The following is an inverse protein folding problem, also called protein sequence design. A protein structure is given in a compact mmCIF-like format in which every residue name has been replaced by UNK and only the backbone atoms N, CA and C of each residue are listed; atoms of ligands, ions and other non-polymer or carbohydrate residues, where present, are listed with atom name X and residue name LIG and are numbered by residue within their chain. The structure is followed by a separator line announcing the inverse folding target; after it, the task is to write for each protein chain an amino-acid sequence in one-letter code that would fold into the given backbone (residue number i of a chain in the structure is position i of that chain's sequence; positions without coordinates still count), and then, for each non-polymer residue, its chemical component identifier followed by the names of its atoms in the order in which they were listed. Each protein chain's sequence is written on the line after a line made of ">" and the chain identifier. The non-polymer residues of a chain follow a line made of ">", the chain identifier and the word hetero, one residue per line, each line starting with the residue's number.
data_IF_433910533253
#
_entry.id   IF_433910533253
#
_cell.length_a   1.000
_cell.length_b   1.000
_cell.length_c   1.000
_cell.angle_alpha   90.00
_cell.angle_beta   90.00
_cell.angle_gamma   90.00
#
_symmetry.space_group_name_H-M   'P 1'
#
loop_
_entity.id
_entity.type
_entity.pdbx_description
1 polymer ?
#
# COMPACT_ATOMS: atom_id res chain seq x y z
N UNK A 1 19.93 -10.62 22.19
CA UNK A 1 19.62 -10.10 22.80
C UNK A 1 18.23 -9.40 21.53
N UNK A 2 17.15 -9.34 21.89
CA UNK A 2 15.62 -8.58 21.25
C UNK A 2 16.24 -7.38 20.80
N UNK A 3 16.01 -7.09 19.72
CA UNK A 3 16.24 -5.89 19.20
C UNK A 3 14.61 -4.98 19.21
N UNK A 4 15.20 -4.27 19.59
CA UNK A 4 13.59 -3.21 20.34
C UNK A 4 13.30 -1.82 19.30
N UNK A 5 12.75 -2.06 18.24
CA UNK A 5 12.73 -0.80 17.08
C UNK A 5 11.80 0.04 17.52
N UNK A 6 12.41 1.64 17.50
CA UNK A 6 12.12 2.80 17.93
C UNK A 6 12.03 3.45 16.14
N UNK A 7 11.48 4.77 16.75
CA UNK A 7 11.07 5.83 15.39
C UNK A 7 12.55 6.32 15.21
N UNK A 8 12.77 6.56 13.90
CA UNK A 8 13.97 7.22 13.23
C UNK A 8 13.43 8.55 12.90
N UNK A 9 12.35 8.32 12.50
CA UNK A 9 12.31 9.76 11.53
C UNK A 9 10.08 9.20 11.39
N UNK A 10 9.75 10.87 12.27
CA UNK A 10 7.98 11.20 11.94
C UNK A 10 7.85 12.21 10.88
N UNK A 11 7.39 12.17 10.35
CA UNK A 11 6.34 13.41 9.53
C UNK A 11 4.83 13.19 9.59
N UNK A 12 4.77 14.80 9.38
CA UNK A 12 3.32 15.27 9.56
C UNK A 12 2.61 15.39 7.78
N UNK A 13 2.11 14.45 6.86
CA UNK A 13 2.04 14.87 4.97
C UNK A 13 1.01 15.68 5.79
N UNK A 14 1.15 16.86 4.47
CA UNK A 14 0.65 17.81 4.04
C UNK A 14 -0.66 17.34 3.32
N UNK A 15 -2.10 17.79 3.43
CA UNK A 15 -3.30 17.86 2.72
C UNK A 15 -3.23 18.77 1.77
N UNK A 16 -3.29 18.60 0.51
CA UNK A 16 -3.57 19.00 -0.74
C UNK A 16 -4.44 18.43 -1.53
N UNK A 17 -4.66 19.42 -2.80
CA UNK A 17 -5.64 19.45 -4.10
C UNK A 17 -5.11 18.08 -4.59
N UNK A 18 -5.66 16.85 -4.77
CA UNK A 18 -5.74 15.83 -5.65
C UNK A 18 -6.31 15.77 -7.34
N UNK A 19 -5.33 15.09 -7.87
CA UNK A 19 -5.70 15.29 -9.39
C UNK A 19 -7.10 15.14 -10.00
N UNK A 20 -8.10 14.16 -9.30
CA UNK A 20 -9.32 14.17 -9.38
C UNK A 20 -10.29 15.42 -9.37
N UNK A 21 -9.89 16.23 -9.24
CA UNK A 21 -10.28 17.65 -9.40
C UNK A 21 -11.04 17.85 -8.33
N UNK A 22 -11.82 18.91 -8.10
CA UNK A 22 -12.66 19.35 -6.78
C UNK A 22 -13.44 18.28 -6.02
N UNK A 23 -13.54 18.22 -5.07
CA UNK A 23 -13.36 17.41 -3.75
C UNK A 23 -12.48 16.01 -3.40
N UNK A 24 -10.96 16.41 -4.42
CA UNK A 24 -10.45 15.14 -4.15
C UNK A 24 -9.33 16.00 -3.35
N UNK A 25 -9.16 15.55 -2.27
CA UNK A 25 -7.70 15.61 -1.63
C UNK A 25 -6.58 14.34 -1.08
N UNK A 26 -5.16 14.77 -1.27
CA UNK A 26 -4.08 13.74 -1.54
C UNK A 26 -3.58 13.92 -0.56
N UNK A 27 -3.11 13.28 0.42
CA UNK A 27 -1.63 12.82 1.44
C UNK A 27 -0.42 12.38 0.79
N UNK A 28 0.16 13.03 0.35
CA UNK A 28 1.33 12.67 0.45
C UNK A 28 2.53 11.70 1.34
N UNK A 29 1.88 10.37 1.92
CA UNK A 29 2.38 9.78 3.07
C UNK A 29 4.18 9.51 3.10
N UNK A 30 4.19 8.52 1.66
CA UNK A 30 5.30 8.53 0.69
C UNK A 30 5.91 9.03 -0.30
N UNK A 31 6.35 9.97 -0.27
CA UNK A 31 6.83 10.97 -1.85
C UNK A 31 8.30 10.92 -1.56
N UNK A 32 9.48 10.81 -2.45
CA UNK A 32 10.19 11.55 -1.89
C UNK A 32 11.95 10.45 -2.21
N UNK A 33 12.35 10.59 -2.00
CA UNK A 33 13.58 9.60 -2.47
C UNK A 33 13.74 7.97 -2.19
N UNK A 34 13.65 7.33 -3.06
CA UNK A 34 13.03 6.06 -2.87
C UNK A 34 14.20 4.96 -2.51
N UNK A 35 15.45 5.76 -2.58
CA UNK A 35 16.39 5.14 -1.61
C UNK A 35 16.31 4.84 -0.08
N UNK A 36 15.57 6.22 0.65
CA UNK A 36 14.73 5.86 2.02
C UNK A 36 13.79 5.24 2.02
N UNK A 37 12.99 4.60 1.13
CA UNK A 37 11.51 4.14 1.49
C UNK A 37 11.71 2.51 0.88
N UNK A 38 12.96 2.07 0.16
CA UNK A 38 12.98 0.90 -0.44
C UNK A 38 12.38 -0.08 0.34
N UNK A 39 11.03 -0.80 0.17
CA UNK A 39 10.73 -1.53 -1.25
C UNK A 39 9.86 -0.18 -1.72
N UNK A 40 8.90 0.42 -0.69
CA UNK A 40 7.79 1.47 -0.70
C UNK A 40 8.29 2.64 -2.22
N UNK A 41 7.79 3.32 -3.54
CA UNK A 41 7.66 3.98 -3.85
C UNK A 41 7.13 4.87 -3.55
N UNK A 42 5.30 4.91 -3.30
CA UNK A 42 4.98 6.20 -3.42
C UNK A 42 3.44 5.48 -2.04
N UNK A 43 3.12 6.54 -1.17
CA UNK A 43 2.06 5.71 -0.41
C UNK A 43 0.98 7.29 -0.61
N UNK A 44 -0.48 7.31 -1.10
CA UNK A 44 -1.40 8.16 -1.49
C UNK A 44 -2.50 8.11 0.03
N UNK A 45 -2.53 8.92 0.61
CA UNK A 45 -3.79 8.66 1.41
C UNK A 45 -4.82 9.67 0.60
N UNK A 46 -5.75 9.18 -0.10
CA UNK A 46 -6.57 9.57 -1.30
C UNK A 46 -8.19 10.00 -0.36
N UNK A 47 -8.66 11.04 -0.46
CA UNK A 47 -10.11 11.36 0.19
C UNK A 47 -10.84 12.07 -0.90
N UNK A 48 -11.56 11.53 -1.83
CA UNK A 48 -13.23 12.27 -2.41
C UNK A 48 -14.62 12.47 -1.56
N UNK A 49 -14.49 13.82 -1.95
CA UNK A 49 -15.90 13.86 -1.90
C UNK A 49 -16.67 14.54 -3.15
N UNK A 50 -16.71 13.39 -3.98
CA UNK A 50 -17.13 13.91 -5.58
C UNK A 50 -18.74 14.12 -5.09
N UNK A 51 -19.63 15.49 -5.68
CA UNK A 51 -20.98 16.34 -6.00
C UNK A 51 -21.34 15.99 -7.20
N UNK A 52 -20.41 15.63 -8.30
CA UNK A 52 -21.38 15.85 -9.66
C UNK A 52 -21.17 14.36 -10.38
N UNK A 53 -21.42 13.72 -11.77
CA UNK A 53 -21.36 13.03 -12.24
C UNK A 53 -20.72 12.86 -13.21
N UNK A 54 -19.66 14.39 -13.15
CA UNK A 54 -18.45 14.38 -14.58
C UNK A 54 -17.62 13.24 -14.21
N UNK A 55 -17.36 12.21 -15.23
CA UNK A 55 -16.37 10.87 -14.96
C UNK A 55 -14.96 11.57 -14.36
N UNK A 56 -13.89 10.97 -13.93
CA UNK A 56 -12.55 11.81 -13.03
C UNK A 56 -12.08 9.55 -13.42
N UNK A 57 -11.10 9.78 -13.48
CA UNK A 57 -10.05 8.70 -13.05
C UNK A 57 -9.87 7.42 -14.32
N UNK A 58 -9.58 8.01 -15.69
CA UNK A 58 -10.29 7.13 -16.68
C UNK A 58 -8.81 6.25 -16.76
N UNK A 59 -8.58 5.30 -18.13
CA UNK A 59 -7.61 4.65 -18.20
C UNK A 59 -5.96 4.96 -18.49
N UNK A 60 -5.50 4.30 -17.69
CA UNK A 60 -3.99 4.94 -17.46
C UNK A 60 -3.31 3.74 -17.07
N UNK A 61 -1.81 3.96 -17.85
CA UNK A 61 -0.67 2.65 -17.70
C UNK A 61 -0.33 2.88 -16.25
N UNK A 62 0.03 1.32 -15.84
CA UNK A 62 1.51 1.41 -14.76
C UNK A 62 2.23 0.00 -15.86
N UNK A 63 3.76 0.36 -15.09
CA UNK A 63 4.55 -1.10 -15.41
C UNK A 63 5.87 -0.92 -14.08
N UNK A 64 6.40 -1.92 -13.95
CA UNK A 64 7.47 -1.75 -12.92
C UNK A 64 7.26 -2.29 -12.09
N UNK A 65 6.19 -2.45 -11.24
CA UNK A 65 5.85 -2.25 -10.11
C UNK A 65 4.27 -2.74 -9.56
N UNK A 66 3.98 -3.17 -7.98
CA UNK A 66 2.88 -3.36 -7.83
C UNK A 66 1.58 -2.04 -7.19
N UNK A 67 0.51 -1.92 -7.77
CA UNK A 67 -0.93 -1.30 -6.74
C UNK A 67 -1.13 -1.80 -5.92
N UNK A 68 -1.09 -1.27 -4.40
CA UNK A 68 -2.00 -1.87 -3.44
C UNK A 68 -3.08 -0.41 -2.82
N UNK A 69 -4.40 -1.15 -3.44
CA UNK A 69 -5.46 -0.16 -3.02
C UNK A 69 -6.34 -1.16 -1.63
N UNK A 70 -6.25 -0.06 -0.77
CA UNK A 70 -7.28 -0.10 0.83
C UNK A 70 -8.08 0.54 0.56
N UNK A 71 -9.06 0.15 0.42
CA UNK A 71 -10.85 0.97 0.91
C UNK A 71 -10.82 1.27 2.66
N UNK A 72 -10.28 2.79 2.84
CA UNK A 72 -10.68 2.75 4.05
C UNK A 72 -12.24 3.26 4.46
N UNK A 73 -12.84 3.98 3.56
CA UNK A 73 -14.25 4.34 3.33
C UNK A 73 -15.05 4.21 1.87
N UNK A 74 -16.22 3.88 1.90
CA UNK A 74 -17.12 4.25 0.75
C UNK A 74 -16.79 3.42 -0.14
N UNK A 75 -16.63 3.17 -1.89
CA UNK A 75 -16.29 2.22 -2.48
C UNK A 75 -15.83 2.39 -3.93
N UNK A 76 -14.98 1.67 -4.72
CA UNK A 76 -13.91 1.86 -5.82
C UNK A 76 -14.95 0.86 -6.79
N UNK A 77 -14.57 1.47 -8.23
CA UNK A 77 -14.63 0.33 -8.93
C UNK A 77 -16.54 -0.05 -9.01
N UNK A 78 -17.21 -1.14 -10.39
CA UNK A 78 -17.91 -1.03 -10.84
C UNK A 78 -17.83 -2.99 -10.89
N UNK A 79 -19.57 -3.64 -11.14
CA UNK A 79 -19.72 -4.45 -11.31
C UNK A 79 -18.83 -5.98 -10.36
N UNK A 80 -18.65 -6.72 -10.47
CA UNK A 80 -17.58 -7.93 -9.90
C UNK A 80 -15.93 -7.69 -9.29
N UNK A 81 -15.42 -6.22 -10.07
CA UNK A 81 -14.36 -5.74 -8.86
C UNK A 81 -14.80 -4.41 -8.69
N UNK A 82 -16.42 -4.38 -8.06
CA UNK A 82 -15.99 -3.66 -6.62
C UNK A 82 -15.76 -3.71 -5.73
N UNK A 83 -14.90 -2.86 -4.98
CA UNK A 83 -13.88 -2.43 -3.71
C UNK A 83 -15.10 -2.23 -2.68
N UNK A 84 -14.99 -2.45 -1.24
CA UNK A 84 -16.24 -1.57 -0.35
C UNK A 84 -14.98 -1.69 0.83
N UNK A 85 -15.42 -0.96 1.86
CA UNK A 85 -14.61 -0.67 2.85
C UNK A 85 -14.04 -1.88 3.48
N UNK A 86 -12.40 -1.82 3.70
CA UNK A 86 -11.95 -2.58 3.97
C UNK A 86 -11.20 -3.68 3.26
N UNK A 87 -11.42 -3.75 1.75
CA UNK A 87 -11.08 -4.83 0.48
C UNK A 87 -10.05 -4.22 -0.04
N UNK A 88 -8.93 -5.15 -0.11
CA UNK A 88 -7.95 -4.21 -1.13
C UNK A 88 -7.60 -5.43 -1.70
N UNK A 89 -7.10 -4.54 -3.06
CA UNK A 89 -6.90 -5.31 -4.28
C UNK A 89 -5.34 -4.86 -4.54
N UNK A 90 -4.69 -6.14 -4.72
CA UNK A 90 -2.97 -6.12 -5.31
C UNK A 90 -3.08 -6.45 -6.80
N UNK A 91 -2.67 -5.23 -7.79
CA UNK A 91 -2.56 -4.84 -9.32
C UNK A 91 -0.58 -5.60 -9.19
N UNK A 92 -0.28 -6.40 -9.72
CA UNK A 92 1.17 -6.62 -10.33
C UNK A 92 1.24 -5.83 -11.85
N UNK A 93 2.07 -4.63 -11.89
CA UNK A 93 1.86 -3.87 -13.25
C UNK A 93 2.98 -4.89 -14.31
N UNK A 94 4.21 -5.22 -13.46
CA UNK A 94 4.96 -5.64 -14.09
C UNK A 94 5.42 -5.52 -15.71
N UNK A 95 5.22 -5.98 -16.69
CA UNK A 95 5.58 -5.90 -17.98
C UNK A 95 4.64 -4.92 -18.49
N UNK A 96 3.87 -3.83 -18.06
CA UNK A 96 3.03 -3.24 -18.27
C UNK A 96 1.76 -3.71 -18.97
N UNK A 97 0.80 -2.64 -17.94
CA UNK A 97 -0.43 -2.68 -18.19
C UNK A 97 -1.75 -1.45 -18.23
N UNK A 98 -2.83 -1.80 -18.65
CA UNK A 98 -3.80 -0.33 -18.55
C UNK A 98 -4.99 -1.16 -17.55
N UNK A 99 -5.15 0.14 -16.36
CA UNK A 99 -6.57 0.00 -16.03
C UNK A 99 -7.33 1.30 -15.76
N UNK A 100 -8.57 0.95 -15.27
CA UNK A 100 -9.66 2.01 -15.13
C UNK A 100 -10.05 2.46 -14.19
N UNK A 101 -10.01 3.63 -13.30
CA UNK A 101 -10.87 3.91 -12.32
C UNK A 101 -11.95 5.01 -12.30
N UNK A 102 -12.49 4.56 -13.19
CA UNK A 102 -13.17 5.56 -13.69
C UNK A 102 -14.71 5.85 -12.26
N UNK A 103 -14.70 6.96 -11.92
CA UNK A 103 -15.73 7.42 -10.95
C UNK A 103 -16.79 8.48 -11.10
N UNK A 104 -17.69 8.13 -11.71
CA UNK A 104 -18.93 9.01 -12.61
C UNK A 104 -20.08 8.76 -11.95
N UNK A 105 -20.39 8.76 -10.57
CA UNK A 105 -21.17 9.05 -9.85
C UNK A 105 -20.86 9.91 -8.51
N UNK A 106 -21.70 10.08 -8.05
CA UNK A 106 -21.71 11.49 -6.34
C UNK A 106 -21.10 10.64 -5.42
N UNK A 107 -20.02 10.06 -5.02
CA UNK A 107 -19.97 9.42 -3.55
C UNK A 107 -19.09 9.78 -3.06
N UNK A 108 -18.38 9.05 -1.54
CA UNK A 108 -17.60 9.77 -0.82
C UNK A 108 -16.88 8.17 -0.89
N UNK A 109 -15.33 8.71 -0.82
CA UNK A 109 -14.46 7.05 -0.30
C UNK A 109 -12.72 7.92 0.20
N UNK A 110 -12.14 7.20 0.67
CA UNK A 110 -11.13 7.18 1.25
C UNK A 110 -10.02 6.11 1.01
N UNK A 111 -8.96 6.13 0.24
CA UNK A 111 -8.32 4.68 -0.12
C UNK A 111 -7.02 4.68 0.14
N UNK A 112 -6.20 4.25 0.69
CA UNK A 112 -4.34 3.99 0.73
C UNK A 112 -4.16 3.29 -0.50
N UNK A 113 -3.42 4.26 -1.57
CA UNK A 113 -2.72 4.21 -2.57
C UNK A 113 -1.54 3.84 -2.52
N UNK A 114 -1.05 2.40 -2.31
CA UNK A 114 0.84 2.16 -2.03
C UNK A 114 0.88 1.50 -3.63
N UNK A 115 2.46 1.81 -3.95
CA UNK A 115 3.29 1.70 -5.05
C UNK A 115 4.28 1.30 -4.78
N UNK A 116 4.58 -0.39 -4.50
CA UNK A 116 5.64 -1.47 -4.03
C UNK A 116 6.60 -1.81 -5.21
N UNK A 117 7.77 -1.78 -5.05
CA UNK A 117 9.12 -1.75 -5.99
C UNK A 117 8.97 -3.50 -6.55
N UNK A 118 8.78 -3.81 -7.67
CA UNK A 118 9.15 -4.98 -7.63
C UNK A 118 10.96 -5.06 -8.08
N UNK A 119 11.32 -6.41 -7.38
CA UNK A 119 12.60 -6.69 -7.42
C UNK A 119 13.20 -7.24 -9.05
N UNK A 120 14.52 -6.32 -9.70
CA UNK A 120 14.91 -6.30 -10.98
C UNK A 120 14.19 -7.73 -11.10
N UNK A 121 14.87 -8.89 -10.41
CA UNK A 121 14.33 -10.19 -11.48
C UNK A 121 12.62 -10.45 -11.78
N UNK A 122 12.23 -9.41 -11.69
CA UNK A 122 10.71 -9.63 -11.41
C UNK A 122 10.30 -8.46 -11.65
N UNK A 123 10.66 -7.77 -12.33
CA UNK A 123 10.53 -5.72 -12.73
C UNK A 123 9.11 -6.11 -13.97
N UNK A 124 9.62 -7.37 -14.58
CA UNK A 124 8.87 -7.68 -16.30
C UNK A 124 7.94 -8.67 -15.78
N UNK A 125 7.32 -8.91 -14.57
CA UNK A 125 6.48 -10.09 -14.38
C UNK A 125 5.22 -9.85 -15.31
N UNK A 126 4.64 -11.25 -15.75
CA UNK A 126 3.42 -11.03 -16.01
C UNK A 126 2.36 -9.85 -15.20
N UNK A 127 1.24 -8.89 -16.06
CA UNK A 127 0.75 -8.50 -14.84
C UNK A 127 -0.72 -9.25 -14.31
N UNK A 128 -1.15 -9.16 -13.76
CA UNK A 128 -1.92 -9.54 -12.49
C UNK A 128 -2.53 -9.03 -11.49
N UNK A 129 -4.45 -9.73 -11.13
CA UNK A 129 -5.04 -9.02 -9.97
C UNK A 129 -4.88 -9.95 -9.25
N UNK A 130 -4.86 -9.55 -7.45
CA UNK A 130 -5.62 -10.16 -6.20
C UNK A 130 -6.36 -9.39 -5.64
N UNK A 131 -7.50 -9.97 -5.42
CA UNK A 131 -8.61 -9.02 -4.76
C UNK A 131 -8.59 -10.32 -3.49
N UNK A 132 -8.76 -9.26 -2.42
CA UNK A 132 -8.78 -9.47 -0.74
C UNK A 132 -10.21 -9.11 -0.16
N UNK A 133 -11.21 -9.77 0.01
CA UNK A 133 -11.80 -9.25 0.37
C UNK A 133 -12.11 -9.06 2.21
N UNK A 134 -12.49 -7.79 2.73
CA UNK A 134 -12.85 -7.69 4.18
C UNK A 134 -13.26 -8.81 5.11
N UNK A 135 -14.06 -9.36 4.30
CA UNK A 135 -14.47 -10.71 5.81
C UNK A 135 -13.33 -11.86 5.15
N UNK A 136 -12.61 -11.76 4.38
CA UNK A 136 -11.87 -12.83 4.40
C UNK A 136 -10.49 -12.73 4.61
N UNK A 137 -9.82 -11.57 4.53
CA UNK A 137 -8.55 -10.55 5.42
C UNK A 137 -8.87 -11.47 7.03
N UNK A 138 -7.42 -12.68 7.31
CA UNK A 138 -7.27 -12.83 8.54
C UNK A 138 -7.38 -12.24 9.23
N UNK A 139 -7.52 -12.36 10.60
CA UNK A 139 -7.74 -10.88 12.18
C UNK A 139 -7.30 -12.04 12.75
N UNK A 140 -6.52 -11.26 14.04
CA UNK A 140 -6.37 -11.65 15.26
C UNK A 140 -6.80 -10.71 16.38
N UNK A 141 -6.86 -10.61 17.87
CA UNK A 141 -7.03 -10.06 18.54
C UNK A 141 -5.69 -9.87 19.44
N UNK A 142 -4.82 -9.27 20.20
CA UNK A 142 -3.19 -9.73 20.70
C UNK A 142 -3.26 -8.57 21.90
N UNK A 143 -3.12 -8.64 23.26
CA UNK A 143 -2.78 -7.15 23.93
C UNK A 143 -3.78 -5.97 23.74
N UNK A 144 -5.28 -6.48 23.62
CA UNK A 144 -5.98 -4.89 23.46
C UNK A 144 -5.88 -4.75 21.61
N UNK A 145 -4.82 -5.06 20.80
CA UNK A 145 -4.63 -4.68 19.55
C UNK A 145 -5.80 -5.57 18.67
N UNK A 146 -6.51 -5.08 17.63
CA UNK A 146 -6.98 -6.04 17.07
C UNK A 146 -6.57 -5.99 15.28
N UNK A 147 -5.94 -7.15 15.13
CA UNK A 147 -4.72 -6.58 13.43
C UNK A 147 -5.60 -7.11 12.56
N UNK A 148 -5.98 -6.87 11.68
CA UNK A 148 -6.79 -7.50 10.33
C UNK A 148 -5.54 -7.53 9.21
N UNK A 149 -4.77 -8.12 8.48
CA UNK A 149 -3.48 -9.10 7.47
C UNK A 149 -3.99 -8.81 6.49
N UNK A 150 -3.48 -8.13 5.50
CA UNK A 150 -3.79 -8.08 4.56
C UNK A 150 -2.47 -8.75 3.33
N UNK A 151 -1.11 -8.41 4.16
CA UNK A 151 -0.42 -9.16 3.04
C UNK A 151 1.00 -9.77 3.95
N UNK A 152 1.52 -10.66 4.08
CA UNK A 152 2.55 -11.33 4.17
C UNK A 152 2.40 -12.38 5.87
N UNK A 153 3.08 -12.00 7.08
CA UNK A 153 2.17 -12.86 8.17
C UNK A 153 3.16 -12.36 9.29
N UNK A 154 2.13 -11.89 9.89
CA UNK A 154 2.26 -11.08 11.94
C UNK A 154 0.86 -12.07 12.33
N UNK A 155 1.54 -11.59 13.63
CA UNK A 155 1.33 -12.64 14.94
C UNK A 155 0.57 -13.71 14.56
N UNK A 156 1.02 -14.97 14.07
CA UNK A 156 0.85 -15.76 13.74
C UNK A 156 -0.01 -16.43 12.65
N UNK A 157 -0.59 -15.14 12.24
CA UNK A 157 -1.75 -15.45 10.74
C UNK A 157 -1.07 -15.19 9.58
N UNK A 158 -1.26 -15.56 8.26
CA UNK A 158 -0.92 -15.22 7.16
C UNK A 158 -2.18 -14.73 6.05
N UNK A 159 -1.66 -13.89 5.07
CA UNK A 159 -2.53 -13.95 4.11
C UNK A 159 -2.70 -14.15 3.13
N UNK A 160 -3.46 -14.50 2.22
CA UNK A 160 -3.49 -15.63 0.84
C UNK A 160 -2.47 -14.47 -0.11
N UNK A 161 -2.75 -13.28 -0.15
CA UNK A 161 -2.17 -12.15 -1.29
C UNK A 161 -0.44 -12.55 -1.26
N UNK A 162 0.35 -12.48 -2.40
CA UNK A 162 0.87 -12.89 -2.71
C UNK A 162 1.89 -12.22 -3.48
N UNK A 163 2.97 -11.12 -2.88
CA UNK A 163 3.84 -10.22 -3.27
C UNK A 163 4.94 -10.42 -4.13
N UNK A 164 5.58 -10.15 -5.15
CA UNK A 164 6.93 -10.07 -5.28
C UNK A 164 7.87 -9.59 -4.22
N UNK A 165 7.23 -8.64 -4.05
CA UNK A 165 8.57 -8.34 -3.05
C UNK A 165 7.84 -8.37 -1.29
N UNK A 166 8.46 -9.33 -0.46
CA UNK A 166 7.90 -9.52 0.92
C UNK A 166 7.54 -8.70 1.66
N UNK A 167 6.68 -8.37 1.78
CA UNK A 167 5.78 -7.60 2.80
C UNK A 167 5.00 -7.55 3.81
N UNK A 168 4.65 -6.98 4.82
CA UNK A 168 3.58 -6.96 5.73
C UNK A 168 2.40 -5.63 5.79
N UNK A 169 1.39 -5.81 5.52
CA UNK A 169 0.06 -5.01 5.29
C UNK A 169 -0.85 -5.06 6.75
N UNK A 170 -0.65 -4.46 7.32
CA UNK A 170 -1.72 -4.68 8.41
C UNK A 170 -2.42 -3.22 8.90
N UNK A 171 -4.04 -3.39 9.15
CA UNK A 171 -4.78 -2.85 9.61
C UNK A 171 -4.68 -2.99 11.18
N UNK A 172 -4.61 -2.30 12.32
CA UNK A 172 -3.85 -2.51 13.61
C UNK A 172 -5.35 -1.42 14.14
N UNK A 173 -6.16 -1.98 15.09
CA UNK A 173 -7.01 -1.05 16.27
C UNK A 173 -6.67 -1.17 17.41
N UNK A 174 -6.14 -0.82 18.11
CA UNK A 174 -5.45 -0.60 19.43
C UNK A 174 -7.31 -0.13 20.57
N UNK A 175 -7.48 -0.74 21.35
CA UNK A 175 -8.33 -0.56 22.38
C UNK A 175 -7.66 0.81 23.13
N UNK A 176 -8.40 1.74 24.65
CA UNK A 176 -8.06 2.52 25.12
C UNK A 176 -6.75 2.04 25.86
N UNK A 177 -5.58 3.13 25.84
CA UNK A 177 -4.14 2.44 26.37
C UNK A 177 -3.89 1.42 26.60
N UNK A 178 -4.38 0.34 25.15
CA UNK A 178 -3.87 -0.93 25.11
C UNK A 178 -2.19 -0.80 24.86
N UNK A 179 -1.58 -1.81 24.99
CA UNK A 179 -0.22 -1.93 25.01
C UNK A 179 -0.06 -3.50 24.24
N UNK A 180 1.03 -3.81 23.06
CA UNK A 180 0.71 -4.67 22.33
C UNK A 180 2.13 -5.02 21.53
N UNK A 181 2.71 -5.96 21.48
CA UNK A 181 4.09 -6.55 20.86
C UNK A 181 4.15 -7.59 19.40
N UNK A 182 4.79 -6.58 18.76
CA UNK A 182 4.71 -7.42 17.70
C UNK A 182 6.23 -7.90 17.26
N UNK A 183 6.56 -9.11 16.41
CA UNK A 183 7.52 -9.34 15.60
C UNK A 183 7.77 -9.12 14.66
N UNK A 184 8.42 -8.41 13.52
CA UNK A 184 8.54 -7.91 12.69
C UNK A 184 10.27 -8.67 12.11
N UNK A 185 10.49 -8.77 10.73
CA UNK A 185 12.01 -8.47 10.56
C UNK A 185 12.81 -7.36 10.54
N UNK A 186 13.66 -7.80 11.46
CA UNK A 186 14.24 -6.44 11.46
C UNK A 186 15.40 -5.47 10.54
N UNK A 187 15.22 -6.61 9.57
CA UNK A 187 15.82 -6.12 7.63
C UNK A 187 14.77 -5.05 7.26
N UNK A 188 13.43 -5.92 7.56
CA UNK A 188 12.56 -4.46 6.87
C UNK A 188 12.00 -3.11 7.18
N UNK A 189 12.29 -2.49 6.21
CA UNK A 189 11.61 -0.92 6.00
C UNK A 189 10.09 -0.73 6.38
N UNK A 190 10.23 -0.51 8.03
CA UNK A 190 8.89 -0.30 8.49
C UNK A 190 8.57 0.90 8.68
N UNK A 191 7.49 1.31 8.54
CA UNK A 191 6.34 2.58 8.71
C UNK A 191 5.11 2.24 9.25
N UNK A 192 4.77 2.80 10.44
CA UNK A 192 3.21 3.32 10.67
C UNK A 192 2.77 4.57 10.24
N UNK A 193 1.18 4.42 9.94
CA UNK A 193 0.46 5.41 9.56
C UNK A 193 -0.57 5.36 10.35
N UNK A 194 -1.10 6.92 10.96
CA UNK A 194 -2.20 6.61 12.08
C UNK A 194 -3.08 7.62 11.21
N UNK A 195 -4.06 6.67 11.13
CA UNK A 195 -5.63 7.28 10.99
C UNK A 195 -6.24 7.82 11.63
N UNK A 196 -6.58 7.56 12.98
CA UNK A 196 -7.01 8.27 14.19
C UNK A 196 -6.85 7.70 15.57
N UNK A 197 -6.72 8.75 16.55
CA UNK A 197 -6.24 8.43 17.97
C UNK A 197 -4.32 8.48 17.72
N UNK A 198 -3.95 7.82 18.71
CA UNK A 198 -2.28 8.07 18.55
C UNK A 198 -1.79 6.91 19.47
N UNK A 199 -0.39 6.65 18.37
CA UNK A 199 0.42 5.73 19.14
C UNK A 199 1.79 5.84 19.54
N UNK A 200 2.20 5.49 20.89
CA UNK A 200 3.74 5.39 21.05
C UNK A 200 4.34 4.52 20.93
N UNK A 201 5.43 4.77 20.38
CA UNK A 201 7.08 3.40 20.53
C UNK A 201 8.07 4.21 21.01
N UNK A 202 8.27 3.51 22.27
CA UNK A 202 8.81 3.50 23.80
C UNK A 202 8.25 5.24 23.77
N UNK A 203 9.37 6.45 23.82
CA UNK A 203 8.96 8.09 24.37
C UNK A 203 8.27 8.81 22.85
N UNK A 204 8.43 7.99 21.79
CA UNK A 204 7.59 9.09 20.93
C UNK A 204 6.74 8.71 20.36
N UNK A 205 5.38 9.56 20.23
CA UNK A 205 4.45 9.49 19.71
C UNK A 205 4.09 9.59 18.54
N UNK A 206 2.52 9.11 17.41
CA UNK A 206 2.39 9.39 16.34
C UNK A 206 0.60 9.43 16.76
N UNK A 207 0.34 10.80 16.50
CA UNK A 207 -0.87 11.40 16.53
C UNK A 207 -1.64 11.09 14.91
N UNK A 208 -3.01 11.54 14.70
CA UNK A 208 -3.62 11.24 13.48
C UNK A 208 -3.23 11.77 12.18
N UNK A 209 -2.79 10.98 11.26
CA UNK A 209 -2.61 11.56 9.52
C UNK A 209 -0.90 12.15 10.05
N UNK A 210 0.20 11.12 11.07
CA UNK A 210 1.50 11.67 11.39
C UNK A 210 2.23 9.64 10.68
N UNK A 211 2.58 9.89 10.14
CA UNK A 211 3.56 8.83 10.12
C UNK A 211 5.24 8.72 10.33
N UNK A 212 5.33 7.62 10.93
CA UNK A 212 6.34 6.85 11.70
C UNK A 212 6.98 6.10 11.06
N UNK A 213 8.53 6.45 11.07
CA UNK A 213 9.40 5.22 9.98
C UNK A 213 9.98 5.03 11.67
N UNK A 214 10.22 3.14 11.34
CA UNK A 214 11.29 2.47 12.68
C UNK A 214 12.59 2.79 12.14
N UNK A 215 13.59 2.19 12.51
CA UNK A 215 14.88 2.12 12.74
C UNK A 215 14.85 0.55 11.85
N UNK A 216 15.99 1.00 10.60
CA UNK A 216 16.34 -0.42 10.35
C UNK A 216 17.24 -1.00 10.67
N UNK A 217 17.47 -2.40 10.65
CA UNK A 217 18.75 -2.99 11.34
C UNK A 217 19.34 -3.84 9.90
N UNK A 218 20.86 -4.11 9.61
CA UNK A 218 21.08 -4.90 8.62
C UNK A 218 20.98 -6.93 9.26
N UNK A 219 20.40 -6.78 10.35
CA UNK A 219 20.68 -8.28 10.85
C UNK A 219 19.29 -8.87 10.29
N UNK A 220 19.39 -10.33 10.05
CA UNK A 220 18.51 -11.36 9.35
C UNK A 220 17.70 -11.18 10.30
N UNK A 221 17.67 -11.02 11.52
CA UNK A 221 16.74 -11.37 12.84
C UNK A 221 15.36 -10.78 12.88
N UNK A 222 14.25 -11.33 14.02
CA UNK A 222 13.34 -10.62 14.55
C UNK A 222 13.59 -9.80 15.17
N UNK A 223 12.87 -8.68 14.98
CA UNK A 223 12.90 -7.61 15.92
C UNK A 223 11.21 -7.22 16.85
N UNK A 224 11.25 -6.81 17.78
CA UNK A 224 10.34 -6.50 18.79
C UNK A 224 9.58 -5.07 18.64
N UNK A 225 8.11 -5.10 18.25
CA UNK A 225 7.91 -3.39 18.23
C UNK A 225 6.36 -3.72 19.05
N UNK A 226 6.92 -2.62 20.63
CA UNK A 226 5.89 -1.97 21.55
C UNK A 226 5.17 -1.32 20.66
N UNK A 227 3.86 -1.14 21.15
CA UNK A 227 2.66 0.17 20.69
C UNK A 227 2.08 0.11 22.07
N UNK A 228 1.73 1.23 21.82
CA UNK A 228 1.14 1.69 23.47
C UNK A 228 -0.06 2.74 22.84
N UNK A 229 -0.96 2.51 22.99
CA UNK A 229 -2.18 3.38 22.47
C UNK A 229 -2.62 4.50 23.53
N UNK A 230 -2.79 5.49 23.05
CA UNK A 230 -3.46 6.87 23.95
C UNK A 230 -5.25 6.38 24.76
N UNK A 231 -4.84 7.28 25.31
CA UNK A 231 -6.11 7.54 26.33
C UNK A 231 -7.98 7.11 24.94
N UNK A 232 -7.74 7.41 24.09
CA UNK A 232 -8.91 7.37 23.26
C UNK A 232 -8.74 5.79 21.86
N UNK A 233 -7.40 5.63 22.40
CA UNK A 233 -7.13 4.14 21.32
C UNK A 233 -6.73 4.59 20.20
N UNK A 234 -6.30 3.92 19.13
CA UNK A 234 -5.11 3.85 18.21
C UNK A 234 -5.88 2.84 17.15
N UNK A 235 -6.17 3.69 15.53
CA UNK A 235 -5.85 2.66 14.17
C UNK A 235 -4.62 3.27 13.78
N UNK A 236 -4.21 2.13 13.11
CA UNK A 236 -3.22 2.92 12.14
C UNK A 236 -2.61 1.45 11.08
N UNK A 237 -2.49 2.15 10.08
CA UNK A 237 -1.56 1.00 9.01
C UNK A 237 -0.51 0.63 9.12
N UNK A 238 -0.18 -0.59 9.45
CA UNK A 238 1.72 -0.97 9.37
C UNK A 238 2.10 -1.38 8.07
N UNK A 239 3.04 -0.92 7.45
CA UNK A 239 3.65 -0.98 6.03
C UNK A 239 5.69 -1.39 6.28
N UNK A 240 5.54 -3.03 6.26
CA UNK A 240 7.07 -3.44 7.02
C UNK A 240 7.26 -4.49 5.31
N UNK A 241 8.53 -3.55 4.86
CA UNK A 241 8.84 -4.47 3.61
C UNK A 241 9.97 -4.97 3.47
N UNK A 242 10.65 -5.72 2.64
CA UNK A 242 11.81 -5.99 2.54
C UNK A 242 12.51 -5.03 1.68
N UNK A 243 13.47 -4.22 1.88
CA UNK A 243 14.21 -3.69 0.79
C UNK A 243 14.57 -4.59 0.08
N UNK A 244 14.69 -4.12 -1.54
CA UNK A 244 14.82 -4.83 -2.86
C UNK A 244 16.60 -4.44 -3.03
N UNK A 245 16.76 -3.38 -2.92
CA UNK A 245 18.19 -3.06 -2.97
C UNK A 245 18.69 -2.80 -4.60
N UNK A 246 17.81 -2.72 -5.49
CA UNK A 246 17.54 -2.55 -6.76
C UNK A 246 17.90 -1.04 -6.70
N UNK A 247 18.23 -0.29 -8.18
CA UNK A 247 18.00 0.99 -7.83
C UNK A 247 16.78 1.14 -9.05
N UNK A 248 16.35 2.16 -9.41
CA UNK A 248 15.14 2.42 -10.01
C UNK A 248 15.11 3.51 -10.94
N UNK A 249 14.45 3.41 -11.99
CA UNK A 249 14.43 4.76 -12.72
C UNK A 249 12.87 5.18 -12.80
N UNK A 250 12.22 6.16 -12.02
CA UNK A 250 10.46 6.50 -12.14
C UNK A 250 10.50 7.69 -13.08
N UNK A 251 9.52 7.51 -14.21
CA UNK A 251 9.18 8.21 -14.65
C UNK A 251 7.37 8.45 -15.08
N UNK A 252 6.49 9.61 -14.79
CA UNK A 252 5.29 9.25 -14.17
C UNK A 252 4.79 8.11 -14.13
N UNK A 253 4.13 7.25 -14.89
CA UNK A 253 3.48 5.92 -14.07
C UNK A 253 4.13 4.65 -14.63
N UNK A 254 5.29 5.05 -14.79
CA UNK A 254 6.41 3.69 -15.61
C UNK A 254 7.50 3.53 -14.05
N UNK A 255 8.34 2.61 -13.52
CA UNK A 255 9.23 2.24 -13.19
C UNK A 255 10.20 1.64 -14.08
N UNK A 256 11.39 1.37 -13.98
CA UNK A 256 12.33 0.91 -14.87
C UNK A 256 13.44 0.65 -14.24
N UNK A 257 14.31 -0.03 -14.78
CA UNK A 257 15.67 -0.24 -14.01
C UNK A 257 16.61 1.18 -14.91
N UNK A 258 16.15 1.27 -16.09
CA UNK A 258 17.18 2.55 -16.87
C UNK A 258 16.48 3.45 -17.25
N UNK A 259 16.62 4.08 -18.03
CA UNK A 259 15.95 5.49 -18.73
C UNK A 259 15.42 5.06 -19.80
N UNK A 260 16.22 3.58 -20.42
CA UNK A 260 15.94 2.97 -21.80
C UNK A 260 14.50 2.05 -21.55
N UNK A 261 14.30 1.84 -20.16
CA UNK A 261 12.83 0.99 -20.00
C UNK A 261 12.06 1.98 -19.99
N UNK A 262 12.41 2.96 -19.69
CA UNK A 262 11.15 4.10 -19.65
C UNK A 262 10.97 5.02 -21.24
N UNK A 263 11.73 4.33 -21.78
CA UNK A 263 11.43 4.99 -23.35
C UNK A 263 10.65 3.94 -24.14
N UNK A 264 11.08 3.09 -23.64
CA UNK A 264 10.37 1.51 -24.16
C UNK A 264 9.01 1.49 -23.98
N UNK A 265 8.62 1.93 -22.47
CA UNK A 265 6.87 1.49 -22.22
C UNK A 265 6.70 2.63 -22.48
N UNK A 266 6.86 4.25 -22.57
CA UNK A 266 6.03 4.81 -23.39
C UNK A 266 5.79 4.38 -25.06
N UNK A 267 7.06 4.26 -25.39
CA UNK A 267 6.62 3.78 -26.90
C UNK A 267 5.62 2.68 -26.76
N UNK A 268 5.69 1.46 -26.02
CA UNK A 268 5.05 0.23 -25.81
C UNK A 268 3.39 0.60 -25.84
N UNK A 269 3.40 1.52 -24.70
CA UNK A 269 2.01 2.10 -24.93
C UNK A 269 1.16 3.27 -26.09
N UNK A 270 2.13 3.74 -26.30
CA UNK A 270 1.51 5.00 -27.50
C UNK A 270 1.33 3.85 -28.46
N UNK A 271 1.87 2.94 -28.94
CA UNK A 271 1.37 1.82 -29.90
C UNK A 271 0.37 1.11 -29.36
N UNK A 272 -0.45 0.93 -28.21
CA UNK A 272 -1.52 0.08 -27.58
C UNK A 272 -1.03 -1.25 -27.40
N UNK A 273 0.29 -1.65 -27.10
CA UNK A 273 0.68 -2.70 -26.75
C UNK A 273 0.09 -3.09 -25.61
N UNK A 274 0.14 -2.53 -24.58
CA UNK A 274 -0.23 -2.95 -23.05
C UNK A 274 -1.56 -3.37 -22.69
N UNK A 275 -1.83 -4.52 -22.20
CA UNK A 275 -3.28 -5.20 -22.33
C UNK A 275 -4.33 -4.20 -21.00
N UNK A 276 -4.92 -4.24 -21.77
CA UNK A 276 -5.96 -3.99 -20.02
C UNK A 276 -5.96 -5.31 -19.14
N UNK A 277 -5.70 -4.86 -18.17
CA UNK A 277 -6.10 -5.59 -16.94
C UNK A 277 -7.19 -6.80 -16.46
N UNK A 278 -8.18 -6.20 -17.16
CA UNK A 278 -9.24 -7.48 -17.50
C UNK A 278 -9.28 -8.76 -18.39
N UNK A 279 -8.43 -7.58 -19.63
CA UNK A 279 -8.57 -9.14 -20.65
C UNK A 279 -7.26 -9.99 -19.87
N UNK A 280 -6.12 -9.78 -19.23
CA UNK A 280 -4.86 -10.42 -18.38
C UNK A 280 -6.10 -11.56 -17.78
N UNK A 281 -6.85 -11.27 -17.08
CA UNK A 281 -7.06 -11.70 -15.63
C UNK A 281 -8.30 -12.60 -16.30
N UNK A 282 -8.93 -12.68 -16.97
CA UNK A 282 -9.67 -13.58 -17.89
C UNK A 282 -9.20 -14.75 -18.48
N UNK A 283 -7.94 -14.19 -19.22
CA UNK A 283 -7.23 -15.42 -19.68
C UNK A 283 -6.34 -16.44 -18.95
N UNK A 284 -5.94 -16.17 -17.45
CA UNK A 284 -5.74 -16.90 -16.59
C UNK A 284 -6.53 -17.50 -15.77
N UNK A 285 -8.03 -17.06 -15.91
CA UNK A 285 -9.02 -18.36 -15.63
C UNK A 285 -9.35 -19.38 -16.25
N UNK A 286 -9.32 -18.95 -18.20
CA UNK A 286 -9.49 -19.71 -18.27
C UNK A 286 -8.37 -20.89 -18.97
N UNK A 287 -7.16 -20.61 -18.60
CA UNK A 287 -5.95 -21.19 -18.41
C UNK A 287 -5.74 -22.19 -17.02
N UNK A 288 -6.24 -21.98 -15.83
CA UNK A 288 -6.50 -23.04 -14.92
C UNK A 288 -7.63 -23.64 -14.62
N UNK A 289 -8.30 -24.16 -16.02
CA UNK A 289 -9.32 -25.68 -16.19
C UNK A 289 -9.00 -26.81 -17.06
#
# INVERSE_FOLDING_TARGET
>A
MTIRRKFERISTPPAQPGFLGAGHIARPVIYGDFNDTDPFILLMDDMLDKKDEIPVGGPHPHAGFETVTLVLEGEIGDGEEKMSKGDLQLMTAGSGVVHTETIDKKMKMRILQLWLSLPAKHRWAQPRLQDLKAADAPSVSVGGAHIKLYSGKLAGISSPIRNYTPMILADISMDNNATTSLELPARYNTMLYVLNGSVSVGEQTLGENQAGWLDLHSVAEQSELSLNAGATGARLILYSGQPTGDPIVSHGPFIGDTAADITRLYHEYRQGKMPHIHDVHAAEEIGER
#
